data_IF_823927479338
#
_entry.id   IF_823927479338
#
_cell.length_a   1.000
_cell.length_b   1.000
_cell.length_c   1.000
_cell.angle_alpha   90.00
_cell.angle_beta   90.00
_cell.angle_gamma   90.00
#
_symmetry.space_group_name_H-M   'P 1'
#
loop_
_entity.id
_entity.type
_entity.pdbx_description
1 polymer ?
#
# COMPACT_ATOMS: atom_id res chain seq x y z
N UNK A 1 30.99 -38.57 -29.17
CA UNK A 1 29.51 -38.86 -29.39
C UNK A 1 30.03 -39.83 -28.01
N UNK A 2 29.20 -39.61 -26.51
CA UNK A 2 28.75 -40.11 -25.36
C UNK A 2 27.93 -39.10 -24.27
N UNK A 3 26.59 -39.77 -24.83
CA UNK A 3 25.44 -39.26 -24.12
C UNK A 3 25.98 -39.62 -22.27
N UNK A 4 25.55 -39.27 -21.41
CA UNK A 4 25.55 -40.04 -20.49
C UNK A 4 24.37 -39.83 -19.65
N UNK A 5 22.89 -40.53 -19.52
CA UNK A 5 22.01 -40.83 -19.71
C UNK A 5 21.68 -41.28 -17.82
N UNK A 6 21.38 -40.11 -17.25
CA UNK A 6 20.98 -40.44 -15.21
C UNK A 6 19.43 -40.98 -15.84
N UNK A 7 19.50 -42.21 -14.92
CA UNK A 7 18.11 -42.65 -15.03
C UNK A 7 17.33 -42.23 -13.68
N UNK A 8 16.01 -41.68 -14.02
CA UNK A 8 15.24 -41.01 -13.03
C UNK A 8 14.36 -41.92 -11.70
N UNK A 9 14.00 -41.70 -10.46
CA UNK A 9 13.73 -42.44 -9.58
C UNK A 9 12.31 -42.06 -9.46
N UNK A 10 11.57 -43.26 -10.22
CA UNK A 10 10.17 -43.04 -10.02
C UNK A 10 9.47 -43.51 -8.56
N UNK A 11 9.25 -42.19 -7.77
CA UNK A 11 8.58 -42.53 -6.04
C UNK A 11 7.14 -43.01 -6.65
N UNK A 12 6.76 -44.20 -5.75
CA UNK A 12 4.97 -44.62 -5.87
C UNK A 12 4.86 -43.97 -4.54
N UNK A 13 4.19 -43.19 -5.02
CA UNK A 13 3.01 -42.47 -4.57
C UNK A 13 1.81 -42.88 -4.22
N UNK A 14 1.55 -44.05 -3.26
CA UNK A 14 0.15 -44.57 -2.94
C UNK A 14 -0.43 -43.48 -2.22
N UNK A 15 -2.00 -44.15 -2.52
CA UNK A 15 -3.12 -43.17 -1.98
C UNK A 15 -3.25 -43.40 -0.76
N UNK A 16 -3.35 -42.28 0.22
CA UNK A 16 -3.77 -42.15 1.80
C UNK A 16 -5.04 -43.25 2.12
N UNK A 17 -5.26 -44.03 2.31
CA UNK A 17 -6.62 -44.90 3.24
C UNK A 17 -7.10 -44.09 4.00
N UNK A 18 -8.45 -43.42 4.03
CA UNK A 18 -9.48 -43.31 4.46
C UNK A 18 -10.01 -43.85 5.74
N UNK A 19 -9.76 -42.94 6.74
CA UNK A 19 -10.29 -43.61 8.09
C UNK A 19 -11.69 -43.19 8.58
N UNK A 20 -12.26 -44.27 8.15
CA UNK A 20 -13.77 -43.65 8.23
C UNK A 20 -14.57 -43.36 10.01
N UNK A 21 -14.40 -42.52 9.78
CA UNK A 21 -14.62 -42.27 11.72
C UNK A 21 -16.21 -41.90 11.67
N UNK A 22 -16.62 -42.73 12.33
CA UNK A 22 -18.59 -42.76 12.41
C UNK A 22 -18.11 -41.34 13.08
N UNK A 23 -19.34 -40.31 13.17
CA UNK A 23 -19.86 -39.32 13.28
C UNK A 23 -21.26 -39.57 13.79
N UNK A 24 -21.65 -39.30 15.25
CA UNK A 24 -22.45 -39.72 16.41
C UNK A 24 -23.32 -38.21 15.46
N UNK A 25 -24.79 -38.52 15.62
CA UNK A 25 -25.28 -37.37 14.65
C UNK A 25 -26.13 -36.08 15.66
N UNK A 26 -25.49 -34.86 15.30
CA UNK A 26 -26.11 -34.12 15.59
C UNK A 26 -27.09 -33.92 14.43
N UNK A 27 -28.25 -33.78 15.54
CA UNK A 27 -29.01 -33.25 13.98
C UNK A 27 -29.01 -31.76 13.79
N UNK A 28 -28.90 -31.76 12.32
CA UNK A 28 -28.72 -30.38 11.60
C UNK A 28 -29.70 -29.45 11.98
N UNK A 29 -29.28 -28.55 13.01
CA UNK A 29 -30.45 -27.21 13.27
C UNK A 29 -30.83 -26.40 11.56
N UNK A 30 -31.36 -26.98 11.24
CA UNK A 30 -32.23 -25.97 10.16
C UNK A 30 -32.07 -24.31 10.79
N UNK A 31 -31.73 -23.78 10.01
CA UNK A 31 -31.04 -22.25 9.85
C UNK A 31 -32.95 -21.97 9.40
N UNK A 32 -33.12 -21.35 10.70
CA UNK A 32 -34.40 -20.56 10.60
C UNK A 32 -34.41 -19.66 9.67
N UNK A 33 -35.44 -19.93 8.72
CA UNK A 33 -35.59 -18.58 7.02
C UNK A 33 -35.87 -17.79 8.11
N UNK A 34 -35.24 -16.15 7.61
CA UNK A 34 -35.50 -14.84 7.98
C UNK A 34 -34.62 -14.58 8.82
N UNK A 35 -33.39 -14.85 9.45
CA UNK A 35 -32.43 -13.64 10.24
C UNK A 35 -31.42 -13.59 9.40
N UNK A 36 -31.73 -12.33 8.46
CA UNK A 36 -30.70 -11.49 8.36
C UNK A 36 -29.75 -11.73 8.86
N UNK A 37 -28.32 -11.71 8.25
CA UNK A 37 -27.13 -11.49 9.20
C UNK A 37 -26.78 -10.18 9.75
N UNK A 38 -27.03 -10.04 11.00
CA UNK A 38 -26.93 -8.67 11.00
C UNK A 38 -25.37 -8.13 11.33
N UNK A 39 -25.18 -7.07 10.29
CA UNK A 39 -23.46 -6.51 10.36
C UNK A 39 -23.62 -6.24 11.47
N UNK A 40 -22.73 -5.94 12.56
CA UNK A 40 -22.19 -4.88 13.35
C UNK A 40 -22.22 -3.91 12.87
N UNK A 41 -22.14 -2.84 13.94
CA UNK A 41 -22.27 -1.20 13.58
C UNK A 41 -20.56 -1.07 13.37
N UNK A 42 -20.03 -1.63 14.74
CA UNK A 42 -18.67 -1.40 14.80
C UNK A 42 -17.89 -2.34 13.37
N UNK A 43 -18.00 -2.67 12.47
CA UNK A 43 -18.13 -3.21 11.06
C UNK A 43 -17.93 -2.18 10.03
N UNK A 44 -19.11 -1.85 9.59
CA UNK A 44 -19.28 -0.82 9.13
C UNK A 44 -18.45 0.35 9.71
N UNK A 45 -18.75 1.15 10.35
CA UNK A 45 -17.38 2.09 11.58
C UNK A 45 -16.29 2.07 10.41
N UNK A 46 -15.76 0.90 11.06
CA UNK A 46 -14.04 0.38 10.94
C UNK A 46 -13.87 0.37 9.17
N UNK A 47 -14.87 -0.46 8.41
CA UNK A 47 -15.05 -0.24 7.05
C UNK A 47 -15.21 0.96 6.19
N UNK A 48 -15.79 2.38 6.35
CA UNK A 48 -16.25 3.40 6.75
C UNK A 48 -15.10 4.28 6.36
N UNK A 49 -14.18 3.73 7.79
CA UNK A 49 -12.73 4.69 7.83
C UNK A 49 -11.68 4.02 7.07
N UNK A 50 -11.41 2.86 7.12
CA UNK A 50 -10.75 2.47 6.32
C UNK A 50 -10.69 2.58 5.03
N UNK A 51 -12.27 2.91 4.44
CA UNK A 51 -12.69 3.50 2.89
C UNK A 51 -12.28 4.83 2.62
N UNK A 52 -12.07 5.50 3.32
CA UNK A 52 -12.32 6.59 3.43
C UNK A 52 -10.48 7.39 3.75
N UNK A 53 -9.96 6.47 4.43
CA UNK A 53 -8.56 6.43 4.35
C UNK A 53 -7.64 5.82 3.64
N UNK A 54 -7.69 4.51 2.62
CA UNK A 54 -7.64 4.37 1.14
C UNK A 54 -8.30 5.16 0.08
N UNK A 55 -9.30 6.00 -0.14
CA UNK A 55 -9.52 6.74 -0.84
C UNK A 55 -8.84 8.48 -0.63
N UNK A 56 -8.69 8.58 0.44
CA UNK A 56 -7.43 9.67 0.76
C UNK A 56 -5.80 9.39 0.42
N UNK A 57 -5.48 8.34 0.51
CA UNK A 57 -4.08 7.95 0.05
C UNK A 57 -3.91 7.84 -1.54
N UNK A 58 -4.79 7.25 -2.26
CA UNK A 58 -5.29 7.26 -3.48
C UNK A 58 -5.06 8.87 -4.43
N UNK A 59 -5.97 10.07 -3.59
CA UNK A 59 -5.57 11.56 -3.80
C UNK A 59 -4.22 12.01 -3.58
N UNK A 60 -3.67 11.47 -2.40
CA UNK A 60 -2.47 11.98 -2.02
C UNK A 60 -1.70 11.54 -3.54
N UNK A 61 -1.24 10.35 -3.33
CA UNK A 61 -0.56 9.26 -4.55
C UNK A 61 -1.03 9.98 -5.96
N UNK A 62 -2.19 10.52 -6.37
CA UNK A 62 -1.94 11.07 -7.20
C UNK A 62 -1.39 12.48 -7.61
N UNK A 63 -1.22 12.94 -6.87
CA UNK A 63 -0.23 14.23 -6.77
C UNK A 63 1.42 14.01 -7.06
N UNK A 64 1.80 12.49 -6.85
CA UNK A 64 3.27 12.31 -6.66
C UNK A 64 3.35 12.29 -8.15
N UNK A 65 4.44 12.99 -9.14
CA UNK A 65 4.38 12.26 -10.53
C UNK A 65 5.01 10.96 -10.96
N UNK A 66 4.54 10.70 -11.77
CA UNK A 66 4.75 9.45 -12.38
C UNK A 66 5.69 8.92 -12.67
N UNK A 67 6.86 9.76 -12.70
CA UNK A 67 8.11 8.83 -13.27
C UNK A 67 9.21 9.23 -12.01
N UNK A 68 8.27 9.44 -10.84
CA UNK A 68 8.97 9.54 -9.62
C UNK A 68 9.84 7.85 -9.54
N UNK A 69 10.81 8.07 -9.15
CA UNK A 69 11.81 7.19 -9.29
C UNK A 69 12.73 7.31 -7.64
N UNK A 70 12.07 7.65 -7.09
CA UNK A 70 12.16 7.82 -5.34
C UNK A 70 12.91 9.22 -5.63
N UNK A 71 12.36 10.19 -5.99
CA UNK A 71 13.24 11.49 -5.34
C UNK A 71 13.02 11.65 -3.92
N UNK A 72 14.14 12.72 -3.58
CA UNK A 72 14.06 12.81 -1.58
C UNK A 72 12.95 14.31 -2.03
N UNK A 73 12.56 14.79 -3.10
CA UNK A 73 11.45 15.75 -3.20
C UNK A 73 10.07 15.35 -2.82
N UNK A 74 9.90 14.00 -3.00
CA UNK A 74 8.26 13.57 -3.06
C UNK A 74 8.61 12.67 -1.70
N UNK A 75 9.59 12.30 -0.87
CA UNK A 75 9.85 11.32 0.10
C UNK A 75 9.03 11.62 1.00
N UNK A 76 8.84 12.86 1.81
CA UNK A 76 8.04 13.02 2.85
C UNK A 76 6.18 12.74 2.41
N UNK A 77 6.07 13.25 1.14
CA UNK A 77 4.59 12.80 0.79
C UNK A 77 4.41 11.08 0.54
N UNK A 78 5.06 10.48 -0.20
CA UNK A 78 5.13 8.84 -0.13
C UNK A 78 5.28 8.48 1.03
N UNK A 79 6.15 8.94 2.45
CA UNK A 79 5.81 8.23 3.48
C UNK A 79 4.44 8.76 4.15
N UNK A 80 4.10 9.87 3.92
CA UNK A 80 2.53 9.83 4.45
C UNK A 80 2.06 9.43 3.69
N UNK A 81 1.77 9.09 2.43
CA UNK A 81 0.64 8.01 1.74
C UNK A 81 1.02 6.82 2.18
N UNK A 82 2.35 6.10 2.66
CA UNK A 82 2.61 5.23 3.28
C UNK A 82 1.43 4.82 4.00
N UNK A 83 1.78 6.29 5.21
CA UNK A 83 1.09 6.01 7.05
C UNK A 83 -0.86 5.79 6.42
N UNK A 84 -1.20 6.80 5.77
CA UNK A 84 -2.47 7.01 5.71
C UNK A 84 -2.78 5.43 5.19
N UNK A 85 -2.25 4.59 4.05
CA UNK A 85 -2.65 3.14 3.57
C UNK A 85 -2.42 2.15 5.00
N UNK A 86 -1.26 2.25 5.57
CA UNK A 86 -0.93 1.45 6.58
C UNK A 86 -2.13 1.52 7.73
N UNK A 87 -3.04 2.86 7.92
CA UNK A 87 -4.31 3.42 8.84
C UNK A 87 -5.51 2.47 8.34
N UNK A 88 -5.56 2.40 7.18
CA UNK A 88 -6.68 1.93 6.38
C UNK A 88 -6.56 0.22 6.70
N UNK A 89 -5.31 -0.10 6.42
CA UNK A 89 -4.97 -1.70 6.47
C UNK A 89 -5.06 -2.47 8.11
N UNK A 90 -5.00 -1.52 8.88
CA UNK A 90 -4.97 -1.93 10.60
C UNK A 90 -6.55 -1.67 10.51
N UNK A 91 -7.57 -1.33 10.05
CA UNK A 91 -8.80 -1.00 10.06
C UNK A 91 -9.33 -2.35 9.32
N UNK A 92 -9.26 -2.96 8.52
CA UNK A 92 -9.48 -4.11 8.09
C UNK A 92 -8.89 -5.19 8.93
N UNK A 93 -7.60 -5.65 8.87
CA UNK A 93 -7.41 -6.05 10.04
C UNK A 93 -8.12 -6.53 11.20
N UNK A 94 -8.47 -5.52 11.55
CA UNK A 94 -9.86 -5.58 13.09
C UNK A 94 -10.78 -6.47 12.70
N UNK A 95 -11.30 -6.74 11.41
CA UNK A 95 -12.29 -7.00 10.88
C UNK A 95 -12.03 -8.74 10.56
N UNK A 96 -10.93 -8.87 10.70
CA UNK A 96 -10.38 -10.27 10.14
C UNK A 96 -10.93 -11.37 11.13
N UNK A 97 -10.60 -11.48 12.21
CA UNK A 97 -10.88 -11.50 13.57
C UNK A 97 -12.33 -11.65 13.98
N UNK A 98 -12.90 -10.29 13.47
CA UNK A 98 -14.52 -10.59 14.01
C UNK A 98 -15.35 -11.61 13.56
N UNK A 99 -15.88 -11.75 14.80
CA UNK A 99 -17.01 -12.84 14.99
C UNK A 99 -17.93 -13.09 13.75
N UNK A 100 -18.43 -13.37 13.02
CA UNK A 100 -19.94 -13.38 11.91
C UNK A 100 -19.74 -13.02 11.06
N UNK A 101 -18.20 -12.69 10.45
CA UNK A 101 -18.11 -11.97 9.14
C UNK A 101 -18.33 -13.45 7.99
N UNK A 102 -19.25 -12.95 7.09
CA UNK A 102 -19.38 -14.07 6.13
C UNK A 102 -17.70 -14.45 5.32
N UNK A 103 -17.76 -16.04 5.26
CA UNK A 103 -15.99 -16.19 4.19
C UNK A 103 -15.47 -15.40 3.24
N UNK A 104 -16.84 -15.02 2.23
CA UNK A 104 -16.94 -14.23 1.15
C UNK A 104 -16.60 -13.32 1.55
N UNK A 105 -16.91 -12.27 2.69
CA UNK A 105 -16.49 -11.17 3.05
C UNK A 105 -14.99 -11.11 3.67
N UNK A 106 -15.17 -11.84 4.45
CA UNK A 106 -13.25 -12.29 4.88
C UNK A 106 -12.62 -12.35 3.78
N UNK A 107 -12.55 -13.10 2.53
CA UNK A 107 -12.16 -13.16 1.80
C UNK A 107 -11.83 -11.76 0.49
N UNK A 108 -12.79 -10.90 0.40
CA UNK A 108 -12.41 -9.89 -0.37
C UNK A 108 -11.64 -9.15 0.60
N UNK A 109 -12.15 -8.90 1.58
CA UNK A 109 -10.84 -7.55 2.62
C UNK A 109 -9.52 -8.22 2.82
N UNK A 110 -9.52 -9.87 2.50
CA UNK A 110 -7.83 -10.08 2.72
C UNK A 110 -7.81 -9.49 0.99
N UNK A 111 -8.61 -9.76 0.14
CA UNK A 111 -8.00 -9.12 -1.17
C UNK A 111 -8.06 -7.94 -1.29
N UNK A 112 -8.42 -7.09 -0.59
CA UNK A 112 -8.22 -5.67 -0.31
C UNK A 112 -6.74 -5.43 0.19
N UNK A 113 -6.66 -6.14 1.31
CA UNK A 113 -5.44 -5.63 2.53
C UNK A 113 -4.28 -5.89 1.55
N UNK A 114 -3.86 -7.26 0.69
CA UNK A 114 -3.31 -7.77 -0.04
C UNK A 114 -2.67 -6.58 -1.41
N UNK A 115 -3.76 -5.81 -2.06
CA UNK A 115 -3.15 -4.37 -3.21
C UNK A 115 -2.69 -3.34 -2.16
N UNK A 116 -3.30 -2.83 -1.04
CA UNK A 116 -2.22 -1.99 -0.37
C UNK A 116 -1.62 -2.20 0.43
N UNK A 117 -1.15 -3.46 0.19
CA UNK A 117 0.28 -3.89 0.74
C UNK A 117 0.71 -3.82 -0.57
N UNK A 118 0.76 -4.30 -1.72
CA UNK A 118 1.19 -4.67 -2.54
C UNK A 118 2.04 -3.14 -3.22
N UNK A 119 0.91 -2.03 -3.24
CA UNK A 119 0.71 0.10 -2.82
C UNK A 119 2.48 -0.18 -2.78
N UNK A 120 2.04 -0.24 -1.16
CA UNK A 120 2.67 -0.15 -0.07
C UNK A 120 4.72 -0.80 -0.13
N UNK A 121 4.92 -1.43 -1.04
CA UNK A 121 5.70 -2.40 -1.76
C UNK A 121 6.16 -1.50 -2.73
N UNK A 122 5.33 -1.17 -3.58
CA UNK A 122 5.85 -0.12 -4.48
C UNK A 122 6.25 1.42 -3.99
N UNK A 123 6.27 1.97 -2.99
CA UNK A 123 5.96 2.87 -2.83
C UNK A 123 7.48 2.88 -1.96
N UNK A 124 7.70 2.13 -2.04
CA UNK A 124 9.01 1.82 -0.64
C UNK A 124 10.08 1.22 -1.44
N UNK A 125 11.27 1.96 -1.26
CA UNK A 125 12.90 2.09 -2.21
C UNK A 125 13.31 0.66 -0.90
N UNK A 126 13.01 -0.30 -1.52
CA UNK A 126 13.44 -1.74 -0.62
C UNK A 126 14.55 -1.98 -1.71
N UNK A 127 15.84 -2.38 -1.40
CA UNK A 127 17.23 -3.28 -2.28
C UNK A 127 16.06 -4.14 -2.21
N UNK A 128 16.03 -4.99 -3.79
CA UNK A 128 15.91 -6.17 -3.82
C UNK A 128 16.67 -7.73 -3.48
N UNK A 129 16.43 -8.55 -3.13
CA UNK A 129 17.26 -9.59 -2.62
C UNK A 129 18.28 -9.92 -3.44
N UNK A 130 18.32 -9.27 -4.86
CA UNK A 130 19.96 -9.06 -5.96
C UNK A 130 20.93 -8.00 -5.60
N UNK A 131 20.34 -6.91 -4.51
CA UNK A 131 21.10 -5.90 -4.14
C UNK A 131 20.62 -4.65 -5.40
N UNK A 132 19.88 -5.03 -6.01
CA UNK A 132 19.15 -3.46 -7.27
C UNK A 132 17.89 -2.90 -6.01
N UNK A 133 17.97 -1.52 -6.17
CA UNK A 133 16.78 -0.89 -5.54
C UNK A 133 16.21 -1.39 -6.81
N UNK A 134 14.71 -2.08 -6.50
CA UNK A 134 13.69 -2.12 -7.14
C UNK A 134 13.14 -0.54 -6.95
N UNK A 135 12.97 0.63 -8.03
CA UNK A 135 12.88 2.20 -7.74
C UNK A 135 11.50 2.03 -7.59
N UNK A 136 10.73 3.12 -6.80
CA UNK A 136 9.46 3.55 -6.57
C UNK A 136 8.97 3.38 -8.23
N UNK A 137 7.55 2.94 -7.98
CA UNK A 137 6.54 2.56 -9.42
C UNK A 137 5.09 2.96 -8.79
N UNK A 138 5.68 4.45 -9.35
CA UNK A 138 3.85 5.23 -9.10
C UNK A 138 2.78 4.72 -9.28
N UNK A 139 3.17 4.39 -11.25
CA UNK A 139 1.76 3.77 -11.70
C UNK A 139 1.58 2.43 -11.18
N UNK A 140 2.48 1.48 -10.58
CA UNK A 140 1.93 0.54 -10.27
C UNK A 140 1.20 0.69 -8.92
N UNK A 141 1.99 1.33 -7.94
CA UNK A 141 1.30 1.65 -6.41
C UNK A 141 -0.29 2.47 -6.83
N UNK A 142 -0.52 3.12 -7.71
CA UNK A 142 -1.70 3.82 -8.29
C UNK A 142 -2.60 2.64 -8.74
N UNK A 143 -2.34 1.56 -9.42
CA UNK A 143 -3.21 0.60 -9.50
C UNK A 143 -3.82 -0.30 -8.68
N UNK A 144 -2.95 -0.29 -7.65
CA UNK A 144 -3.53 -1.78 -6.72
C UNK A 144 -3.71 -0.84 -5.22
N UNK A 145 -3.52 0.27 -4.96
CA UNK A 145 -4.33 1.47 -3.80
C UNK A 145 -5.45 1.21 -4.54
N UNK A 146 -5.62 2.16 -6.06
CA UNK A 146 -7.23 2.24 -6.37
C UNK A 146 -7.96 1.29 -6.31
N UNK A 147 -7.38 0.16 -6.68
CA UNK A 147 -7.73 -1.43 -6.88
C UNK A 147 -8.44 -2.08 -5.09
N UNK A 148 -7.69 -2.12 -4.05
CA UNK A 148 -8.13 -1.96 -2.45
C UNK A 148 -9.13 -1.23 -2.23
N UNK A 149 -9.14 0.34 -2.95
CA UNK A 149 -9.91 1.26 -2.40
C UNK A 149 -11.23 0.79 -2.74
N UNK A 150 -10.95 0.79 -4.16
CA UNK A 150 -12.66 -0.18 -5.00
C UNK A 150 -13.39 -1.20 -4.21
N UNK A 151 -12.50 -2.44 -3.98
CA UNK A 151 -13.01 -3.27 -2.87
C UNK A 151 -13.65 -3.30 -1.97
N UNK A 152 -13.26 -2.05 -0.61
CA UNK A 152 -13.29 -2.34 0.43
C UNK A 152 -15.10 -1.23 -0.09
N UNK A 153 -14.67 -0.48 -0.65
CA UNK A 153 -16.13 0.73 -0.81
C UNK A 153 -17.38 -0.39 -1.31
N UNK A 154 -16.92 -1.36 -2.25
CA UNK A 154 -17.87 -2.74 -2.69
C UNK A 154 -18.27 -3.70 -1.43
N UNK A 155 -18.02 -4.08 -0.17
CA UNK A 155 -17.81 -4.50 0.96
C UNK A 155 -18.69 -3.71 1.91
N UNK A 156 -18.26 -2.52 1.96
CA UNK A 156 -18.99 -1.32 2.64
C UNK A 156 -20.28 -1.45 2.20
N UNK A 157 -20.64 -0.97 0.84
CA UNK A 157 -21.65 -0.88 0.55
C UNK A 157 -22.75 -2.06 0.42
N UNK A 158 -22.25 -3.33 -0.01
CA UNK A 158 -22.59 -4.46 0.62
C UNK A 158 -23.52 -4.69 1.85
N UNK A 159 -22.51 -4.36 2.78
CA UNK A 159 -22.93 -4.13 4.38
C UNK A 159 -24.16 -2.66 4.76
N UNK A 160 -24.52 -2.22 3.85
CA UNK A 160 -25.69 -1.17 3.78
C UNK A 160 -24.86 0.03 4.21
N UNK A 161 -23.66 0.43 3.95
CA UNK A 161 -22.95 1.61 4.59
C UNK A 161 -22.46 2.24 2.93
N UNK A 162 -22.24 3.51 3.45
CA UNK A 162 -22.12 5.07 2.07
C UNK A 162 -20.47 4.85 2.03
N UNK A 163 -19.86 4.51 0.77
CA UNK A 163 -18.61 5.07 0.69
C UNK A 163 -18.91 6.23 0.51
N UNK A 164 -17.01 6.31 1.33
CA UNK A 164 -16.83 8.01 0.86
C UNK A 164 -15.87 7.79 -0.60
N UNK A 165 -16.51 8.73 -1.44
CA UNK A 165 -16.31 9.16 -2.80
C UNK A 165 -14.98 9.81 -2.34
N UNK A 166 -13.55 9.57 -2.92
CA UNK A 166 -12.60 10.80 -3.42
C UNK A 166 -13.21 11.98 -3.64
N UNK A 167 -12.78 13.27 -3.02
CA UNK A 167 -13.30 14.27 -3.36
C UNK A 167 -12.41 14.65 -4.47
N UNK A 168 -13.43 15.19 -5.70
CA UNK A 168 -12.51 15.36 -6.79
C UNK A 168 -12.38 16.66 -6.83
N UNK A 169 -10.96 17.26 -6.76
CA UNK A 169 -10.64 18.13 -6.07
C UNK A 169 -11.89 19.46 -7.13
N UNK A 170 -12.29 20.28 -6.41
CA UNK A 170 -13.20 21.10 -6.60
C UNK A 170 -12.85 21.71 -8.56
N UNK A 171 -13.23 21.43 -9.35
CA UNK A 171 -12.52 22.09 -10.83
C UNK A 171 -12.13 23.41 -10.52
N UNK A 172 -10.70 23.75 -10.43
CA UNK A 172 -10.53 24.80 -10.32
C UNK A 172 -11.32 26.30 -10.92
N UNK A 173 -11.49 27.12 -10.29
CA UNK A 173 -12.67 27.82 -10.69
C UNK A 173 -11.99 28.68 -11.86
N UNK A 174 -13.18 28.73 -13.19
CA UNK A 174 -12.79 29.15 -14.31
C UNK A 174 -11.60 30.51 -14.01
N UNK A 175 -10.50 30.68 -14.88
CA UNK A 175 -9.99 32.10 -14.52
C UNK A 175 -10.47 33.28 -14.68
N UNK A 176 -10.60 33.94 -13.76
CA UNK A 176 -10.95 35.37 -14.32
C UNK A 176 -10.32 35.75 -14.97
N UNK A 177 -11.78 36.07 -16.25
CA UNK A 177 -11.33 36.69 -17.64
C UNK A 177 -10.71 37.66 -17.14
N UNK A 178 -9.68 38.29 -18.24
CA UNK A 178 -8.67 39.40 -18.12
C UNK A 178 -9.78 40.74 -18.17
N UNK A 179 -10.45 41.19 -17.43
CA UNK A 179 -11.31 42.60 -18.15
C UNK A 179 -10.36 43.89 -18.38
N UNK A 180 -10.79 43.93 -19.66
CA UNK A 180 -9.59 45.18 -20.52
C UNK A 180 -9.55 46.60 -19.50
N UNK A 181 -8.65 46.38 -18.54
CA UNK A 181 -8.03 47.42 -17.75
C UNK A 181 -6.69 47.57 -18.00
N UNK A 182 -6.95 49.15 -18.88
CA UNK A 182 -5.72 50.38 -18.32
C UNK A 182 -4.06 49.69 -18.80
N UNK A 183 -3.51 49.55 -19.51
CA UNK A 183 -1.79 49.93 -19.70
C UNK A 183 -1.44 51.10 -18.69
N UNK A 184 -1.00 50.80 -17.71
CA UNK A 184 0.14 51.29 -16.86
C UNK A 184 1.57 51.17 -17.12
N UNK A 185 2.06 52.40 -17.46
CA UNK A 185 3.51 51.86 -17.97
C UNK A 185 4.26 51.25 -16.78
N UNK A 186 5.35 50.24 -17.71
CA UNK A 186 6.39 49.33 -17.30
C UNK A 186 7.28 50.12 -15.91
N UNK A 187 7.02 49.65 -15.10
CA UNK A 187 7.81 50.24 -13.85
C UNK A 187 9.46 49.30 -14.04
N UNK A 188 10.46 50.36 -13.71
CA UNK A 188 12.20 49.76 -14.54
C UNK A 188 12.00 48.23 -13.09
N UNK A 189 12.81 47.06 -13.41
CA UNK A 189 13.07 46.37 -12.53
C UNK A 189 14.52 46.77 -11.44
N UNK A 190 14.32 46.04 -10.22
CA UNK A 190 14.76 46.38 -9.44
C UNK A 190 16.14 45.50 -9.49
N UNK A 191 17.30 46.19 -9.10
CA UNK A 191 18.55 45.64 -9.33
C UNK A 191 18.95 44.21 -8.75
N UNK A 192 19.16 43.33 -9.59
CA UNK A 192 19.42 41.60 -8.99
C UNK A 192 20.20 41.71 -7.65
N UNK A 193 19.94 41.02 -6.23
CA UNK A 193 20.51 40.91 -5.30
C UNK A 193 21.80 40.76 -5.18
N UNK A 194 22.96 41.07 -4.42
CA UNK A 194 24.41 40.59 -4.48
C UNK A 194 24.66 39.47 -3.76
N UNK A 195 25.29 38.18 -4.70
CA UNK A 195 25.30 37.20 -4.08
C UNK A 195 26.32 37.14 -2.72
N UNK A 196 25.87 36.07 -1.51
CA UNK A 196 26.76 36.63 0.08
C UNK A 196 28.27 35.29 -1.02
N UNK A 197 29.44 35.83 0.14
CA UNK A 197 30.29 35.31 -0.20
C UNK A 197 30.42 33.96 0.19
N UNK A 198 31.08 32.97 -0.80
CA UNK A 198 31.34 31.27 -0.01
C UNK A 198 31.60 31.00 1.36
N UNK A 199 31.20 30.04 1.93
CA UNK A 199 31.93 30.10 3.44
C UNK A 199 33.32 29.36 2.99
N UNK A 200 34.08 29.22 4.08
CA UNK A 200 35.39 28.73 4.05
C UNK A 200 35.36 27.31 3.89
N UNK A 201 36.34 26.33 3.20
CA UNK A 201 36.26 24.74 2.65
C UNK A 201 37.19 24.72 4.34
N UNK A 202 36.48 23.70 5.02
CA UNK A 202 37.54 23.47 5.58
C UNK A 202 37.95 21.82 5.48
N UNK A 203 39.53 21.32 5.76
CA UNK A 203 39.94 20.26 5.12
C UNK A 203 39.26 19.04 5.48
N UNK A 204 39.28 17.96 4.58
CA UNK A 204 38.49 16.77 5.03
C UNK A 204 39.65 16.13 6.15
N UNK A 205 39.05 15.98 6.94
CA UNK A 205 39.47 14.62 8.04
C UNK A 205 39.74 13.30 6.99
N UNK A 206 40.89 12.79 7.58
CA UNK A 206 41.42 11.22 7.17
C UNK A 206 40.47 10.18 7.38
N UNK A 207 40.63 9.38 6.82
CA UNK A 207 39.47 8.24 7.12
C UNK A 207 40.75 7.21 8.05
N UNK A 208 39.50 7.34 9.54
CA UNK A 208 39.54 5.79 10.41
C UNK A 208 39.80 5.22 9.78
N UNK A 209 40.62 3.77 9.99
CA UNK A 209 40.61 2.70 9.58
C UNK A 209 40.21 1.66 10.93
N UNK A 210 39.00 0.88 11.00
CA UNK A 210 39.08 0.12 11.73
C UNK A 210 40.17 -0.71 11.98
N UNK A 211 40.56 -1.24 13.48
CA UNK A 211 40.92 -2.33 13.55
C UNK A 211 39.97 -3.26 13.82
N UNK A 212 40.21 -4.26 13.25
CA UNK A 212 39.37 -5.73 12.94
C UNK A 212 40.07 -6.42 13.87
N UNK A 213 39.42 -7.03 14.53
CA UNK A 213 39.58 -7.93 16.14
C UNK A 213 39.51 -9.69 15.35
N UNK A 214 40.90 -10.23 15.33
CA UNK A 214 40.87 -11.27 14.39
C UNK A 214 40.86 -12.82 15.80
N UNK A 215 39.37 -12.90 16.37
CA UNK A 215 39.81 -13.75 17.95
C UNK A 215 38.03 -14.32 17.91
N UNK A 216 37.19 -14.49 17.66
CA UNK A 216 36.55 -15.52 18.18
C UNK A 216 36.25 -16.74 16.62
N UNK A 217 36.89 -17.96 17.48
CA UNK A 217 36.43 -20.03 16.85
C UNK A 217 35.47 -20.13 18.08
N UNK A 218 34.31 -20.06 18.14
CA UNK A 218 33.65 -21.16 19.36
C UNK A 218 33.73 -22.14 18.77
N UNK A 219 34.17 -23.56 19.61
CA UNK A 219 34.24 -24.51 19.23
C UNK A 219 33.02 -25.33 19.29
N UNK A 220 32.82 -26.39 18.50
CA UNK A 220 31.32 -27.41 18.84
C UNK A 220 30.40 -27.43 20.50
#
# INVERSE_FOLDING_TARGET
>A
MSASTSPAARGVYGPPSAVAGSSYGVPPTNPVPGSVPTVSATFVTDLTEASRLAARAVEMLATVPQDDRGSQYTKDLRIRIFKTDMAAQKRLERQFDAMGNDAGVLSELRRADAYLEDANWQLAKKPSPDGRFNGVDVPGAMRDMSEGARIIAEVLRSAGGVPTEPSVPASPAPAPVPGSGTSVPPTTPPAPPTTPPAPPTTPPVPPTTPNGDPGQVDPD
#
